data_IF_558831454095
#
_entry.id   IF_558831454095
#
_cell.length_a   1.000
_cell.length_b   1.000
_cell.length_c   1.000
_cell.angle_alpha   90.00
_cell.angle_beta   90.00
_cell.angle_gamma   90.00
#
_symmetry.space_group_name_H-M   'P 1'
#
loop_
_entity.id
_entity.type
_entity.pdbx_description
1 polymer ?
#
# COMPACT_ATOMS: atom_id res chain seq x y z
N UNK A 1 77.44 16.49 0.09
CA UNK A 1 75.70 16.50 0.57
C UNK A 1 75.08 17.35 -0.50
N UNK A 2 74.38 16.67 -1.33
CA UNK A 2 72.60 17.42 -2.04
C UNK A 2 71.64 17.43 -1.33
N UNK A 3 71.09 18.62 -1.13
CA UNK A 3 69.63 18.65 -0.50
C UNK A 3 69.00 18.73 -1.66
N UNK A 4 67.35 17.85 -1.26
CA UNK A 4 66.67 17.82 -2.43
C UNK A 4 65.63 17.90 -1.63
N UNK A 5 65.49 19.93 -2.67
CA UNK A 5 64.38 20.54 -2.28
C UNK A 5 62.94 20.06 -3.04
N UNK A 6 62.34 19.33 -2.24
CA UNK A 6 60.73 19.07 -2.58
C UNK A 6 59.83 19.88 -2.69
N UNK A 7 59.66 20.59 -3.80
CA UNK A 7 58.12 21.34 -4.03
C UNK A 7 56.90 20.84 -4.10
N UNK A 8 56.66 21.14 -2.77
CA UNK A 8 54.84 20.88 -2.51
C UNK A 8 53.90 21.34 -3.61
N UNK A 9 53.49 20.99 -5.13
CA UNK A 9 52.49 21.61 -5.64
C UNK A 9 50.79 21.38 -4.65
N UNK A 10 50.35 22.81 -4.17
CA UNK A 10 48.85 22.50 -3.52
C UNK A 10 48.35 22.64 -5.02
N UNK A 11 47.51 21.39 -5.49
CA UNK A 11 46.51 21.92 -7.02
C UNK A 11 45.54 22.55 -6.05
N UNK A 12 45.15 23.51 -6.53
CA UNK A 12 43.72 24.12 -5.97
C UNK A 12 42.39 23.49 -6.99
N UNK A 13 42.09 22.97 -6.35
CA UNK A 13 40.67 22.74 -6.77
C UNK A 13 39.69 23.09 -7.26
N UNK A 14 39.33 23.61 -8.38
CA UNK A 14 37.75 24.08 -8.24
C UNK A 14 36.73 23.90 -7.72
N UNK A 15 36.17 24.68 -7.24
CA UNK A 15 35.05 24.38 -6.22
C UNK A 15 33.87 24.21 -7.12
N UNK A 16 33.49 22.63 -6.73
CA UNK A 16 32.28 22.19 -7.39
C UNK A 16 31.33 22.54 -6.75
N UNK A 17 30.46 23.70 -7.48
CA UNK A 17 29.39 23.82 -7.00
C UNK A 17 28.49 22.55 -7.15
N UNK A 18 28.01 22.57 -6.38
CA UNK A 18 27.12 21.33 -5.79
C UNK A 18 25.72 21.86 -6.36
N UNK A 19 25.42 21.57 -8.01
CA UNK A 19 24.34 21.79 -8.40
C UNK A 19 22.90 20.45 -7.65
N UNK A 20 22.73 21.05 -6.89
CA UNK A 20 21.26 20.46 -6.19
C UNK A 20 20.53 20.41 -7.42
N UNK A 21 20.75 18.91 -7.91
CA UNK A 21 19.50 18.38 -8.82
C UNK A 21 18.45 18.86 -8.21
N UNK A 22 17.35 19.81 -8.20
CA UNK A 22 16.20 20.20 -7.43
C UNK A 22 15.39 18.52 -8.64
N UNK A 23 15.09 17.47 -7.35
CA UNK A 23 14.16 16.20 -7.87
C UNK A 23 12.66 17.18 -8.30
N UNK A 24 12.89 17.54 -9.48
CA UNK A 24 11.56 17.76 -9.52
C UNK A 24 10.66 16.45 -8.76
N UNK A 25 9.77 16.79 -8.44
CA UNK A 25 8.73 15.87 -7.74
C UNK A 25 8.42 14.85 -9.04
N UNK A 26 8.25 13.87 -8.76
CA UNK A 26 8.07 12.50 -9.68
C UNK A 26 6.10 13.04 -9.96
N UNK A 27 6.01 13.98 -10.81
CA UNK A 27 4.67 14.02 -10.91
C UNK A 27 4.01 12.67 -12.16
N UNK A 28 4.58 11.66 -12.07
CA UNK A 28 3.66 10.87 -12.98
C UNK A 28 2.83 10.42 -12.07
N UNK A 29 1.31 10.23 -13.01
CA UNK A 29 0.25 9.61 -12.25
C UNK A 29 0.60 8.20 -11.50
N UNK A 30 -0.02 7.96 -10.13
CA UNK A 30 0.09 6.29 -9.41
C UNK A 30 -0.46 6.38 -8.59
N UNK A 31 -1.15 5.09 -8.18
CA UNK A 31 -1.17 4.56 -7.05
C UNK A 31 -0.53 3.56 -6.24
N UNK A 32 -0.34 4.21 -5.10
CA UNK A 32 0.31 3.67 -4.27
C UNK A 32 -0.34 2.48 -2.65
N UNK A 33 0.23 1.70 -2.88
CA UNK A 33 -0.74 0.97 -1.73
C UNK A 33 -0.05 0.83 -0.60
N UNK A 34 -0.28 0.43 1.03
CA UNK A 34 0.25 0.72 1.74
C UNK A 34 -0.18 0.15 3.06
N UNK A 35 0.28 -0.39 4.11
CA UNK A 35 -0.59 -0.84 5.38
C UNK A 35 -0.66 0.44 6.04
N UNK A 36 -1.57 0.43 6.86
CA UNK A 36 -1.33 1.62 7.92
C UNK A 36 -0.05 1.71 9.27
N UNK A 37 0.12 0.63 9.84
CA UNK A 37 1.16 0.32 10.35
C UNK A 37 1.88 -1.15 9.89
N UNK A 38 3.45 -1.13 10.05
CA UNK A 38 4.02 -2.22 9.66
C UNK A 38 3.97 -3.75 10.59
N UNK A 39 3.83 -3.07 11.43
CA UNK A 39 3.83 -4.61 13.35
C UNK A 39 2.83 -4.70 13.45
N UNK A 40 1.35 -4.26 13.44
CA UNK A 40 -0.12 -4.02 14.06
C UNK A 40 -0.98 -4.73 13.28
N UNK A 41 -1.86 -5.48 13.64
CA UNK A 41 -3.07 -6.41 13.14
C UNK A 41 -3.73 -5.48 13.76
N UNK A 42 -4.71 -5.79 13.28
CA UNK A 42 -6.16 -4.70 14.06
C UNK A 42 -7.60 -6.25 14.30
N UNK A 43 -8.39 -5.91 15.04
CA UNK A 43 -9.58 -6.63 14.81
C UNK A 43 -10.54 -5.82 13.84
N UNK A 44 -11.91 -6.52 13.62
CA UNK A 44 -12.51 -6.15 12.77
C UNK A 44 -13.17 -4.36 13.37
N UNK A 45 -13.18 -3.79 14.53
CA UNK A 45 -13.80 -2.37 14.35
C UNK A 45 -12.76 -1.50 14.51
N UNK A 46 -12.12 -0.92 13.60
CA UNK A 46 -11.34 0.12 13.50
C UNK A 46 -12.17 1.27 13.27
N UNK A 47 -13.63 1.54 13.44
CA UNK A 47 -13.62 2.76 13.59
C UNK A 47 -12.70 4.10 13.81
N UNK A 48 -11.79 4.11 14.78
CA UNK A 48 -11.02 5.12 15.17
C UNK A 48 -9.43 5.50 14.23
N UNK A 49 -9.56 4.41 14.06
CA UNK A 49 -7.67 4.09 13.31
C UNK A 49 -7.96 4.62 12.21
N UNK A 50 -8.86 3.81 11.73
CA UNK A 50 -8.84 4.13 9.30
C UNK A 50 -9.24 5.24 9.57
N UNK A 51 -10.39 6.25 10.30
CA UNK A 51 -10.21 7.48 9.61
C UNK A 51 -9.03 8.51 10.15
N UNK A 52 -8.34 8.05 10.59
CA UNK A 52 -7.21 9.10 11.48
C UNK A 52 -5.71 8.90 9.93
N UNK A 53 -5.75 7.52 9.47
CA UNK A 53 -4.28 7.28 8.81
C UNK A 53 -5.09 7.19 7.27
N UNK A 54 -5.99 7.33 6.97
CA UNK A 54 -6.59 6.86 5.43
C UNK A 54 -7.61 7.57 4.95
N UNK A 55 -7.82 8.44 5.08
CA UNK A 55 -8.38 9.83 4.93
C UNK A 55 -7.46 11.40 4.64
N UNK A 56 -8.12 11.63 3.96
CA UNK A 56 -7.98 13.35 3.44
C UNK A 56 -6.60 13.12 2.81
N UNK A 57 -5.73 14.30 2.97
CA UNK A 57 -5.08 14.61 1.66
C UNK A 57 -3.35 14.59 2.65
N UNK A 58 -2.54 13.54 2.41
CA UNK A 58 -1.28 13.56 2.88
C UNK A 58 -0.44 15.23 2.63
N UNK A 59 0.92 14.96 3.48
CA UNK A 59 1.91 16.06 3.25
C UNK A 59 2.50 16.65 1.72
N UNK A 60 2.32 15.83 1.11
CA UNK A 60 2.92 15.63 -0.56
C UNK A 60 1.55 15.99 -1.38
N UNK A 61 0.25 16.14 -1.04
CA UNK A 61 -0.51 16.37 -2.00
C UNK A 61 -1.31 15.30 -2.32
N UNK A 62 -1.12 13.82 -1.82
CA UNK A 62 -1.78 12.96 -2.30
C UNK A 62 -3.19 12.99 -1.61
N UNK A 63 -3.91 12.32 -2.10
CA UNK A 63 -5.41 12.07 -1.72
C UNK A 63 -5.14 10.96 -1.27
N UNK A 64 -5.64 10.39 0.08
CA UNK A 64 -5.33 9.07 1.05
C UNK A 64 -6.86 8.30 1.03
N UNK A 65 -7.17 7.16 0.58
CA UNK A 65 -8.03 6.42 0.86
C UNK A 65 -8.45 5.18 1.37
N UNK A 66 -8.94 4.59 2.13
CA UNK A 66 -8.52 3.06 2.82
C UNK A 66 -8.94 2.21 1.52
N UNK A 67 -8.23 1.33 1.70
CA UNK A 67 -8.23 -0.30 0.92
C UNK A 67 -8.95 -1.16 1.10
N UNK A 68 -10.19 -0.70 1.53
CA UNK A 68 -11.59 -1.75 1.41
C UNK A 68 -13.00 -1.72 0.99
N UNK A 69 -13.93 -2.46 1.22
CA UNK A 69 -15.36 -2.01 0.87
C UNK A 69 -15.86 -2.17 2.19
N UNK A 70 -16.93 -1.38 1.62
CA UNK A 70 -18.16 -1.15 2.85
C UNK A 70 -19.89 -1.35 2.43
N UNK A 71 -20.62 -1.39 2.92
CA UNK A 71 -22.03 -1.43 2.63
C UNK A 71 -22.19 -0.55 1.60
N UNK A 72 -21.60 0.46 1.39
CA UNK A 72 -22.27 0.98 0.60
C UNK A 72 -21.08 1.73 -0.61
N UNK A 73 -20.00 1.45 -0.43
CA UNK A 73 -19.01 2.13 -1.46
C UNK A 73 -18.04 0.81 -1.53
N UNK A 74 -18.05 0.66 -2.97
CA UNK A 74 -17.09 -0.92 -3.57
C UNK A 74 -15.49 -0.02 -3.52
N UNK A 75 -14.60 -1.13 -3.41
CA UNK A 75 -12.97 -0.82 -3.28
C UNK A 75 -12.93 -0.22 -4.17
N UNK A 76 -13.14 -0.83 -5.53
CA UNK A 76 -12.73 -0.32 -7.38
C UNK A 76 -13.32 0.91 -7.45
N UNK A 77 -14.48 1.78 -6.53
CA UNK A 77 -15.14 2.86 -6.57
C UNK A 77 -14.23 4.11 -5.73
N UNK A 78 -13.60 3.37 -4.86
CA UNK A 78 -13.09 4.95 -4.15
C UNK A 78 -11.84 5.61 -4.94
N UNK A 79 -11.23 4.97 -5.89
CA UNK A 79 -10.49 5.63 -7.16
C UNK A 79 -11.58 6.31 -7.61
N UNK A 80 -11.30 7.92 -8.55
CA UNK A 80 -12.06 8.33 -9.39
C UNK A 80 -11.94 7.76 -10.83
N UNK A 81 -12.87 7.38 -11.82
CA UNK A 81 -12.49 6.54 -13.12
C UNK A 81 -11.20 7.05 -14.08
N UNK A 82 -11.10 8.42 -14.28
CA UNK A 82 -10.01 8.79 -14.67
C UNK A 82 -8.69 8.81 -14.20
N UNK A 83 -8.68 8.09 -13.28
CA UNK A 83 -7.64 7.45 -12.53
C UNK A 83 -7.17 6.23 -12.82
N UNK A 84 -8.26 5.07 -13.08
CA UNK A 84 -8.49 4.14 -13.18
C UNK A 84 -7.47 3.27 -14.07
N UNK A 85 -6.60 3.87 -15.31
CA UNK A 85 -5.40 3.77 -16.06
C UNK A 85 -4.17 3.96 -15.28
N UNK A 86 -4.28 4.27 -13.99
CA UNK A 86 -3.11 4.75 -13.62
C UNK A 86 -2.25 3.46 -12.93
N UNK A 87 -0.99 3.34 -12.88
CA UNK A 87 -0.33 2.12 -12.46
C UNK A 87 -0.58 1.96 -10.87
N UNK A 88 0.08 0.67 -10.11
CA UNK A 88 -0.45 0.21 -8.79
C UNK A 88 0.84 0.10 -8.33
N UNK A 89 1.82 0.95 -7.45
CA UNK A 89 2.67 0.48 -6.61
C UNK A 89 2.96 0.29 -5.41
N UNK A 90 3.85 -0.63 -4.60
CA UNK A 90 3.84 -0.26 -3.14
C UNK A 90 4.79 1.02 -2.61
N UNK A 91 5.14 1.23 -1.57
CA UNK A 91 5.36 2.17 -0.93
C UNK A 91 7.00 1.83 -1.40
N UNK A 92 7.69 1.01 -1.78
CA UNK A 92 8.68 0.83 -2.27
C UNK A 92 9.30 0.95 -4.16
N UNK A 93 8.09 1.45 -4.51
CA UNK A 93 7.99 1.47 -5.91
C UNK A 93 7.99 0.14 -6.56
N UNK A 94 7.74 -0.97 -6.13
CA UNK A 94 7.36 -2.02 -6.65
C UNK A 94 6.38 -2.11 -7.46
N UNK A 95 6.02 -2.59 -8.53
CA UNK A 95 4.89 -2.23 -9.29
C UNK A 95 3.63 -3.41 -9.20
N UNK A 96 2.82 -3.29 -8.17
CA UNK A 96 1.92 -4.53 -8.26
C UNK A 96 1.18 -4.62 -9.27
N UNK A 97 0.28 -3.61 -10.00
CA UNK A 97 -0.42 -3.86 -10.96
C UNK A 97 -0.18 -2.53 -12.26
N UNK A 98 -0.03 -2.76 -13.45
CA UNK A 98 0.10 -1.78 -14.96
C UNK A 98 -1.32 -1.01 -14.61
N UNK A 99 -2.44 -1.29 -14.20
CA UNK A 99 -3.57 -0.33 -14.21
C UNK A 99 -4.08 -0.89 -12.53
N UNK A 100 -4.96 0.54 -12.15
CA UNK A 100 -6.17 -0.01 -11.02
C UNK A 100 -7.40 -0.71 -11.79
N UNK A 101 -7.65 -0.73 -12.89
CA UNK A 101 -8.38 -1.20 -13.48
C UNK A 101 -8.10 -2.77 -13.60
N UNK A 102 -7.10 -2.92 -13.55
CA UNK A 102 -6.38 -4.58 -13.75
C UNK A 102 -6.17 -4.97 -12.73
N UNK A 103 -6.57 -4.43 -11.38
CA UNK A 103 -6.72 -5.40 -9.71
C UNK A 103 -8.20 -6.24 -9.86
N UNK A 104 -8.67 -5.83 -11.44
CA UNK A 104 -10.32 -5.97 -10.68
C UNK A 104 -10.47 -7.35 -11.50
N UNK A 105 -9.54 -7.94 -12.39
CA UNK A 105 -9.37 -9.36 -13.10
C UNK A 105 -10.10 -10.24 -11.87
N UNK A 106 -8.97 -10.14 -10.88
CA UNK A 106 -9.47 -11.42 -10.19
C UNK A 106 -7.95 -12.09 -9.82
N UNK A 107 -6.79 -11.32 -10.53
CA UNK A 107 -5.55 -11.90 -10.38
C UNK A 107 -4.72 -10.50 -10.49
N UNK A 108 -3.64 -10.44 -10.11
CA UNK A 108 -2.34 -9.80 -9.56
C UNK A 108 -1.50 -9.95 -11.19
N UNK A 109 -1.31 -8.50 -11.45
CA UNK A 109 -0.50 -9.32 -13.42
C UNK A 109 0.98 -9.37 -13.18
N UNK A 110 1.48 -8.47 -11.46
CA UNK A 110 2.87 -8.74 -11.82
C UNK A 110 3.37 -9.47 -10.53
N UNK A 111 3.36 -9.20 -9.28
CA UNK A 111 3.89 -9.76 -8.15
C UNK A 111 2.70 -9.69 -6.93
N UNK A 112 3.27 -10.72 -6.18
CA UNK A 112 1.98 -10.69 -4.79
C UNK A 112 2.38 -9.18 -3.90
N UNK A 113 1.54 -8.70 -2.80
CA UNK A 113 1.86 -7.63 -2.28
C UNK A 113 2.63 -7.82 -1.09
N UNK A 114 3.59 -9.09 -0.94
CA UNK A 114 4.12 -9.71 -0.03
C UNK A 114 5.54 -9.77 -1.31
N UNK A 115 6.25 -9.73 -2.00
CA UNK A 115 7.44 -9.82 -3.07
C UNK A 115 7.14 -8.35 -3.37
N UNK A 116 6.04 -7.53 -3.15
CA UNK A 116 5.85 -6.44 -3.75
C UNK A 116 6.72 -5.39 -2.29
N UNK A 117 6.79 -5.71 -1.06
CA UNK A 117 7.47 -5.47 0.22
C UNK A 117 5.66 -4.23 0.49
N UNK A 118 4.83 -4.61 0.51
CA UNK A 118 3.71 -4.00 0.77
C UNK A 118 3.97 -4.26 2.61
N UNK A 119 4.18 -5.18 3.24
CA UNK A 119 4.42 -5.35 4.61
C UNK A 119 5.62 -6.58 4.99
N UNK A 120 6.57 -6.04 5.71
CA UNK A 120 7.37 -6.96 6.42
C UNK A 120 7.15 -7.28 7.23
N UNK A 121 6.65 -8.67 7.43
CA UNK A 121 5.57 -10.04 7.99
C UNK A 121 6.60 -10.90 8.17
N UNK A 122 7.50 -11.25 9.45
CA UNK A 122 8.08 -12.81 9.50
C UNK A 122 7.24 -13.76 9.62
N UNK A 123 5.66 -13.35 9.92
CA UNK A 123 4.76 -14.38 10.16
C UNK A 123 5.12 -15.71 9.11
N UNK A 124 5.32 -16.68 9.40
CA UNK A 124 5.47 -18.20 8.76
C UNK A 124 3.68 -18.64 8.41
N UNK A 125 3.00 -18.49 9.46
CA UNK A 125 1.82 -18.90 9.81
C UNK A 125 1.08 -19.41 8.07
N UNK A 126 1.06 -18.92 6.97
CA UNK A 126 0.41 -18.63 5.71
C UNK A 126 -0.80 -18.06 6.15
N UNK A 127 -1.12 -17.51 6.78
CA UNK A 127 -2.47 -16.76 7.02
C UNK A 127 -1.91 -14.99 7.09
N UNK A 128 -0.46 -14.94 6.50
CA UNK A 128 -0.63 -13.04 6.44
C UNK A 128 -1.45 -12.77 5.45
N UNK A 129 -2.44 -11.56 6.21
CA UNK A 129 -3.75 -11.66 5.51
C UNK A 129 -4.36 -9.64 5.92
N UNK A 130 -4.93 -9.25 5.29
CA UNK A 130 -5.34 -8.33 5.32
C UNK A 130 -7.08 -7.40 5.68
N UNK A 131 -7.72 -6.75 6.33
CA UNK A 131 -9.02 -6.85 5.85
C UNK A 131 -9.53 -6.38 4.61
N UNK A 132 -10.56 -6.98 3.90
CA UNK A 132 -11.34 -6.05 2.49
C UNK A 132 -12.35 -5.74 2.52
N UNK A 133 -13.33 -6.67 2.97
CA UNK A 133 -14.64 -6.76 2.80
C UNK A 133 -15.41 -6.47 1.51
N UNK A 134 -14.18 -7.24 0.39
CA UNK A 134 -14.30 -7.03 -1.01
C UNK A 134 -14.40 -8.36 -2.03
N UNK A 135 -14.90 -8.25 -2.71
CA UNK A 135 -14.87 -9.46 -4.13
C UNK A 135 -13.78 -9.19 -4.92
N UNK A 136 -13.04 -10.63 -5.37
CA UNK A 136 -11.85 -10.14 -6.80
C UNK A 136 -12.58 -9.35 -7.98
N UNK A 137 -13.62 -8.98 -8.07
CA UNK A 137 -14.14 -7.97 -8.65
C UNK A 137 -14.24 -6.49 -8.60
N UNK A 138 -13.77 -6.33 -7.16
CA UNK A 138 -13.39 -5.18 -6.56
C UNK A 138 -14.55 -4.76 -6.10
N UNK A 139 -15.71 -5.53 -5.79
CA UNK A 139 -16.97 -5.00 -4.91
C UNK A 139 -17.25 -5.67 -3.76
N UNK A 140 -18.48 -5.08 -2.89
CA UNK A 140 -18.51 -5.27 -1.94
C UNK A 140 -18.74 -6.59 -1.62
N UNK A 141 -17.76 -7.56 -0.43
CA UNK A 141 -18.33 -8.81 -0.70
C UNK A 141 -19.47 -9.30 0.15
N UNK A 142 -20.38 -8.61 1.21
CA UNK A 142 -21.19 -8.65 2.16
C UNK A 142 -21.07 -8.94 3.92
N UNK A 143 -19.59 -9.13 3.85
CA UNK A 143 -18.66 -9.46 4.69
C UNK A 143 -17.67 -8.42 5.30
N UNK A 144 -18.15 -7.48 5.82
CA UNK A 144 -16.73 -6.57 6.44
C UNK A 144 -17.09 -5.78 7.70
N UNK A 145 -17.22 -7.07 8.71
CA UNK A 145 -17.44 -6.66 10.09
C UNK A 145 -18.44 -5.60 10.57
N UNK A 146 -19.94 -5.50 10.18
CA UNK A 146 -21.06 -4.40 10.56
C UNK A 146 -20.15 -3.02 9.75
N UNK A 147 -19.71 -2.72 8.92
CA UNK A 147 -18.55 -1.51 8.09
C UNK A 147 -17.60 -1.40 8.90
N UNK A 148 -17.19 -2.13 9.57
CA UNK A 148 -16.07 -1.82 10.02
C UNK A 148 -16.03 -1.47 11.67
N UNK A 149 -17.27 -2.21 12.50
CA UNK A 149 -17.69 -1.65 13.44
C UNK A 149 -17.85 -2.12 14.24
N UNK A 150 -17.56 -3.54 14.11
CA UNK A 150 -17.77 -4.97 14.98
C UNK A 150 -16.13 -5.36 15.04
N UNK A 151 -15.92 -6.32 16.35
CA UNK A 151 -14.72 -7.17 16.70
C UNK A 151 -15.14 -8.34 17.37
N UNK A 152 -16.72 -8.59 17.26
CA UNK A 152 -16.95 -10.09 17.57
C UNK A 152 -16.98 -10.68 17.06
N UNK A 153 -16.61 -12.22 17.60
CA UNK A 153 -16.53 -13.58 17.14
C UNK A 153 -17.98 -13.70 16.32
N UNK A 154 -18.93 -12.87 16.16
CA UNK A 154 -20.40 -13.53 15.84
C UNK A 154 -20.71 -12.82 14.09
N UNK A 155 -19.67 -11.80 14.24
CA UNK A 155 -19.33 -11.35 12.69
C UNK A 155 -18.20 -11.56 11.92
N UNK A 156 -18.30 -11.19 10.66
CA UNK A 156 -17.15 -12.03 9.75
C UNK A 156 -16.85 -10.92 8.64
N UNK A 157 -15.28 -10.68 8.28
CA UNK A 157 -15.12 -10.01 7.80
C UNK A 157 -14.24 -10.58 5.83
N UNK A 158 -14.27 -10.68 4.94
CA UNK A 158 -13.31 -10.92 4.25
C UNK A 158 -12.16 -10.03 4.39
N UNK A 159 -11.28 -11.09 4.33
CA UNK A 159 -9.51 -10.50 4.01
C UNK A 159 -8.90 -10.98 3.02
N UNK A 160 -8.41 -10.30 2.25
CA UNK A 160 -7.27 -11.29 1.31
C UNK A 160 -5.54 -11.31 2.10
N UNK A 161 -5.25 -12.46 0.81
CA UNK A 161 -3.72 -13.07 1.18
C UNK A 161 -2.85 -11.98 0.73
N UNK A 162 -2.00 -11.62 1.31
CA UNK A 162 -0.57 -11.14 0.81
C UNK A 162 0.42 -11.78 0.22
N UNK A 163 0.45 -13.11 0.13
CA UNK A 163 1.06 -14.17 -0.56
C UNK A 163 0.57 -14.75 -2.22
N UNK A 164 -0.83 -14.19 -2.16
CA UNK A 164 -1.80 -14.54 -3.31
C UNK A 164 -1.58 -13.88 -4.43
N UNK A 165 -1.08 -14.20 -5.25
CA UNK A 165 -1.72 -13.09 -7.15
C UNK A 165 -2.69 -13.62 -7.59
N UNK A 166 -3.46 -14.51 -7.67
CA UNK A 166 -4.61 -15.30 -7.49
C UNK A 166 -5.60 -14.46 -6.54
N UNK A 167 -7.31 -14.81 -7.61
CA UNK A 167 -8.36 -13.75 -6.55
C UNK A 167 -8.63 -13.96 -5.29
N UNK A 168 -7.33 -14.94 -5.00
CA UNK A 168 -7.13 -15.06 -3.10
C UNK A 168 -6.15 -13.54 -2.36
N UNK A 169 -5.48 -13.11 -3.41
CA UNK A 169 -4.87 -11.63 -2.73
C UNK A 169 -5.91 -10.55 -2.72
N UNK A 170 -7.45 -10.45 -2.51
CA UNK A 170 -8.26 -9.54 -2.31
C UNK A 170 -9.26 -10.21 -1.64
N UNK A 171 -9.65 -11.32 -2.04
CA UNK A 171 -10.90 -12.52 -1.42
C UNK A 171 -10.40 -13.89 -1.41
N UNK A 172 -9.53 -13.97 -0.34
CA UNK A 172 -9.67 -15.71 0.31
C UNK A 172 -10.54 -15.99 0.60
N UNK A 173 -10.92 -15.49 1.84
CA UNK A 173 -11.74 -16.32 2.77
C UNK A 173 -12.56 -15.09 3.76
N UNK A 174 -13.45 -15.53 4.42
CA UNK A 174 -14.27 -14.74 5.66
C UNK A 174 -13.37 -15.32 6.80
N UNK A 175 -13.63 -14.23 8.01
CA UNK A 175 -13.03 -14.31 9.07
C UNK A 175 -13.68 -14.17 10.34
N UNK A 176 -13.92 -14.63 11.25
CA UNK A 176 -14.14 -13.76 12.65
C UNK A 176 -13.72 -12.32 13.02
N UNK A 177 -14.81 -11.13 12.94
CA UNK A 177 -13.98 -9.98 13.44
C UNK A 177 -13.34 -10.28 14.48
N UNK A 178 -13.35 -10.71 15.38
CA UNK A 178 -11.58 -11.03 16.36
C UNK A 178 -11.11 -11.60 15.82
N UNK A 179 -10.41 -11.71 14.65
CA UNK A 179 -9.86 -11.95 14.91
C UNK A 179 -8.61 -10.53 14.65
N UNK A 180 -7.70 -10.66 14.29
CA UNK A 180 -6.66 -9.48 13.46
C UNK A 180 -5.94 -9.80 12.34
N UNK A 181 -6.01 -8.81 11.64
CA UNK A 181 -5.63 -8.33 10.51
C UNK A 181 -5.41 -6.89 10.00
N UNK A 182 -4.27 -6.99 9.28
CA UNK A 182 -3.41 -5.71 8.71
C UNK A 182 -4.88 -4.89 8.08
N UNK A 183 -4.98 -3.82 8.42
CA UNK A 183 -5.83 -2.68 7.26
C UNK A 183 -4.72 -1.86 6.40
N UNK A 184 -4.71 -2.07 5.22
CA UNK A 184 -4.64 -1.44 4.08
C UNK A 184 -5.09 0.23 3.81
N UNK A 185 -4.34 0.91 3.29
CA UNK A 185 -4.53 2.55 2.75
C UNK A 185 -3.66 2.67 1.49
N UNK A 186 -4.48 3.33 0.36
CA UNK A 186 -3.87 3.76 -1.17
C UNK A 186 -4.07 4.92 -0.72
N UNK A 187 -2.69 5.70 -1.79
CA UNK A 187 -2.63 7.39 -1.73
C UNK A 187 -2.49 7.12 -3.74
N UNK A 188 -2.98 8.42 -3.91
CA UNK A 188 -3.11 8.71 -5.94
C UNK A 188 -3.04 10.29 -5.91
N UNK A 189 -2.53 10.58 -6.97
CA UNK A 189 -2.47 12.21 -7.62
C UNK A 189 -3.13 12.14 -8.71
#
# INVERSE_FOLDING_TARGET
>A
MLSLLVLILFSCRPNETNNYVNTTSDDTPKIIIYPITYSTKYEGDDGDIIPNYCFGTDSTGYIVAPFYSTSTVDLKNRLPTNKWLNPVYSRQGHIISTSWENLWNGNLDNMSLYDAEVIYDNDTSGEIGYWTGTQSNGTYSGNNCNDWSSDTSTDNGTWGSFLSKDSQWIDNSTASCSYSKYFLCFKYN
#
